data_IF_636405555775
#
_entry.id   IF_636405555775
#
_cell.length_a   1.000
_cell.length_b   1.000
_cell.length_c   1.000
_cell.angle_alpha   90.00
_cell.angle_beta   90.00
_cell.angle_gamma   90.00
#
_symmetry.space_group_name_H-M   'P 1'
#
loop_
_entity.id
_entity.type
_entity.pdbx_description
1 polymer ?
#
# COMPACT_ATOMS: atom_id res chain seq x y z
N UNK A 1 23.49 8.39 -2.00
CA UNK A 1 22.06 7.51 -2.53
C UNK A 1 22.93 6.26 -3.22
N UNK A 2 21.53 5.21 -2.14
CA UNK A 2 22.07 3.73 -2.78
C UNK A 2 21.21 3.37 -4.04
N UNK A 3 21.81 3.17 -4.90
CA UNK A 3 20.60 2.93 -5.72
C UNK A 3 21.09 1.06 -6.17
N UNK A 4 19.81 0.28 -6.26
CA UNK A 4 20.14 -0.81 -6.32
C UNK A 4 19.32 -1.27 -7.70
N UNK A 5 19.91 -1.99 -8.73
CA UNK A 5 19.30 -2.55 -9.62
C UNK A 5 18.23 -3.72 -9.32
N UNK A 6 17.46 -3.92 -9.82
CA UNK A 6 16.53 -5.21 -9.65
C UNK A 6 15.92 -5.46 -10.52
N UNK A 7 16.00 -6.97 -10.87
CA UNK A 7 14.62 -7.38 -11.88
C UNK A 7 13.67 -7.97 -11.42
N UNK A 8 13.07 -7.28 -10.39
CA UNK A 8 11.54 -8.05 -9.74
C UNK A 8 10.77 -7.87 -10.38
N UNK A 9 10.32 -6.94 -11.25
CA UNK A 9 9.46 -7.33 -12.39
C UNK A 9 9.41 -8.72 -12.71
N UNK A 10 10.30 -9.11 -13.72
CA UNK A 10 10.48 -10.48 -14.37
C UNK A 10 10.61 -11.34 -13.79
N UNK A 11 11.42 -11.63 -12.53
CA UNK A 11 11.07 -12.36 -11.49
C UNK A 11 9.83 -12.88 -10.99
N UNK A 12 9.09 -11.82 -10.62
CA UNK A 12 7.80 -12.09 -10.39
C UNK A 12 6.91 -12.88 -11.55
N UNK A 13 7.17 -12.11 -12.56
CA UNK A 13 6.37 -12.75 -13.92
C UNK A 13 7.09 -14.28 -13.75
N UNK A 14 8.43 -14.48 -14.00
CA UNK A 14 8.90 -15.79 -14.40
C UNK A 14 8.78 -17.07 -13.38
N UNK A 15 8.24 -16.67 -11.91
CA UNK A 15 7.62 -17.51 -10.56
C UNK A 15 6.07 -17.95 -11.25
N UNK A 16 5.18 -17.71 -11.78
CA UNK A 16 4.44 -17.54 -12.10
C UNK A 16 4.27 -19.44 -12.76
N UNK A 17 5.46 -20.03 -13.37
CA UNK A 17 5.24 -21.36 -13.70
C UNK A 17 6.20 -22.58 -13.38
N UNK A 18 6.82 -21.59 -11.88
CA UNK A 18 7.77 -22.89 -11.14
C UNK A 18 7.02 -23.13 -9.75
N UNK A 19 6.52 -24.63 -9.89
CA UNK A 19 6.47 -25.02 -8.79
C UNK A 19 7.31 -25.64 -8.09
N UNK A 20 6.98 -24.29 -6.62
CA UNK A 20 7.68 -24.76 -5.24
C UNK A 20 7.18 -25.83 -5.02
N UNK A 21 8.30 -26.98 -4.82
CA UNK A 21 8.37 -28.40 -4.31
C UNK A 21 7.98 -28.16 -2.66
N UNK A 22 7.10 -28.59 -1.89
CA UNK A 22 7.40 -28.45 -0.67
C UNK A 22 5.79 -28.08 0.41
N UNK A 23 5.30 -28.77 0.51
CA UNK A 23 4.16 -28.69 1.61
C UNK A 23 3.22 -28.43 0.70
N UNK A 24 1.60 -29.40 1.21
CA UNK A 24 0.52 -29.40 0.57
C UNK A 24 -0.30 -28.55 1.01
N UNK A 25 -0.12 -26.79 0.69
CA UNK A 25 -0.96 -25.68 1.01
C UNK A 25 -1.63 -25.73 0.06
N UNK A 26 -3.24 -25.64 -0.64
CA UNK A 26 -3.83 -25.48 -1.98
C UNK A 26 -2.92 -24.08 -1.94
N UNK A 27 -2.27 -23.81 -2.96
CA UNK A 27 -1.65 -22.70 -3.41
C UNK A 27 -2.31 -21.89 -4.44
N UNK A 28 -3.12 -21.27 -4.43
CA UNK A 28 -3.90 -20.20 -4.40
C UNK A 28 -2.80 -19.54 -5.30
N UNK A 29 -2.83 -19.21 -7.05
CA UNK A 29 -1.84 -18.71 -7.02
C UNK A 29 -1.90 -17.42 -7.32
N UNK A 30 -0.94 -17.20 -6.61
CA UNK A 30 -0.72 -15.50 -6.17
C UNK A 30 -0.32 -14.91 -7.23
N UNK A 31 -1.12 -13.63 -7.28
CA UNK A 31 -1.60 -12.63 -8.72
C UNK A 31 0.41 -11.99 -8.49
N UNK A 32 0.67 -11.57 -9.35
CA UNK A 32 1.80 -11.65 -10.19
C UNK A 32 2.23 -9.83 -9.01
N UNK A 33 1.07 -8.84 -8.94
CA UNK A 33 1.35 -7.86 -8.08
C UNK A 33 1.49 -8.12 -6.82
N UNK A 34 1.47 -8.93 -6.20
CA UNK A 34 1.54 -9.57 -4.75
C UNK A 34 3.14 -10.29 -4.89
N UNK A 35 3.79 -10.89 -5.60
CA UNK A 35 4.41 -11.43 -5.40
C UNK A 35 6.19 -10.20 -5.42
N UNK A 36 5.80 -9.25 -6.43
CA UNK A 36 6.73 -8.02 -7.07
C UNK A 36 6.44 -6.73 -5.70
N UNK A 37 5.07 -6.78 -5.00
CA UNK A 37 5.36 -6.12 -3.78
C UNK A 37 6.11 -6.71 -2.65
N UNK A 38 5.74 -8.03 -2.31
CA UNK A 38 6.59 -8.64 -1.61
C UNK A 38 8.35 -8.96 -1.85
N UNK A 39 8.59 -8.56 -2.99
CA UNK A 39 9.91 -8.84 -3.39
C UNK A 39 10.87 -7.53 -3.72
N UNK A 40 10.08 -6.38 -3.71
CA UNK A 40 10.17 -4.92 -3.20
C UNK A 40 10.54 -4.68 -1.93
N UNK A 41 9.21 -5.12 -1.05
CA UNK A 41 9.59 -4.97 0.66
C UNK A 41 10.96 -5.47 0.77
N UNK A 42 11.48 -6.68 0.44
CA UNK A 42 12.39 -7.74 0.94
C UNK A 42 13.72 -6.60 0.49
N UNK A 43 13.88 -6.27 -0.43
CA UNK A 43 14.78 -5.55 -0.75
C UNK A 43 15.34 -4.27 -0.03
N UNK A 44 14.03 -3.97 0.35
CA UNK A 44 14.04 -2.60 1.48
C UNK A 44 14.86 -2.73 2.52
N UNK A 45 13.98 -4.27 3.00
CA UNK A 45 14.56 -4.80 4.12
C UNK A 45 15.86 -5.11 4.63
N UNK A 46 16.13 -5.82 3.43
CA UNK A 46 18.01 -6.09 3.15
C UNK A 46 18.91 -5.04 3.18
N UNK A 47 18.47 -4.02 2.41
CA UNK A 47 19.02 -2.94 2.34
C UNK A 47 18.90 -2.33 4.07
N UNK A 48 18.28 -1.64 4.31
CA UNK A 48 17.96 -1.09 5.92
C UNK A 48 19.07 -2.33 7.13
N UNK A 49 18.55 -3.31 7.02
CA UNK A 49 19.74 -4.22 7.47
C UNK A 49 21.18 -4.20 7.69
N UNK A 50 21.33 -4.02 6.32
CA UNK A 50 22.83 -3.66 5.96
C UNK A 50 23.69 -2.62 6.41
N UNK A 51 22.48 -1.59 6.16
CA UNK A 51 22.73 -0.27 6.70
C UNK A 51 22.75 -0.15 8.25
N UNK A 52 22.23 -0.95 9.28
CA UNK A 52 22.18 -0.74 10.13
C UNK A 52 21.11 0.12 10.51
N UNK A 53 20.07 0.55 9.67
CA UNK A 53 18.80 1.38 10.06
C UNK A 53 18.10 0.73 10.80
N UNK A 54 17.37 1.74 12.09
CA UNK A 54 15.83 0.81 12.56
C UNK A 54 14.68 1.57 12.56
N UNK A 55 14.33 2.23 10.99
CA UNK A 55 13.56 2.57 10.77
C UNK A 55 13.53 2.67 9.07
N UNK A 56 12.34 2.13 8.20
CA UNK A 56 12.17 2.74 7.22
C UNK A 56 10.78 3.64 7.11
N UNK A 57 11.20 4.55 6.27
CA UNK A 57 10.24 6.00 5.94
C UNK A 57 9.65 5.21 4.13
N UNK A 58 8.63 5.10 4.62
CA UNK A 58 7.58 4.71 3.26
C UNK A 58 6.56 5.62 2.70
N UNK A 59 6.96 6.67 0.90
CA UNK A 59 6.05 7.76 0.78
C UNK A 59 4.36 7.84 0.75
N UNK A 60 3.55 6.75 1.63
CA UNK A 60 2.02 6.62 1.14
C UNK A 60 1.86 7.73 2.36
N UNK A 61 0.66 8.59 1.27
CA UNK A 61 0.26 9.66 1.94
C UNK A 61 -1.45 8.97 2.31
N UNK A 62 -2.34 10.29 2.82
CA UNK A 62 -3.60 10.29 3.27
C UNK A 62 -4.33 9.36 2.37
N UNK A 63 -4.36 9.32 1.12
CA UNK A 63 -4.88 8.92 0.35
C UNK A 63 -5.10 7.44 -0.26
N UNK A 64 -3.63 6.86 -0.28
CA UNK A 64 -3.19 5.57 0.01
C UNK A 64 -3.77 4.97 1.59
N UNK A 65 -4.18 5.45 2.75
CA UNK A 65 -4.46 5.08 4.10
C UNK A 65 -6.49 4.84 3.39
N UNK A 66 -6.68 5.84 3.10
CA UNK A 66 -8.43 6.01 2.60
C UNK A 66 -8.63 4.31 1.86
N UNK A 67 -7.72 4.79 0.26
CA UNK A 67 -8.00 3.61 -0.51
C UNK A 67 -7.77 2.39 0.33
N UNK A 68 -6.82 2.21 1.29
CA UNK A 68 -6.23 0.68 1.47
C UNK A 68 -7.44 0.44 2.42
N UNK A 69 -8.34 1.58 3.27
CA UNK A 69 -9.48 0.82 4.02
C UNK A 69 -10.60 0.42 3.20
N UNK A 70 -11.02 1.41 2.24
CA UNK A 70 -11.94 0.72 1.37
C UNK A 70 -11.56 -0.54 0.60
N UNK A 71 -10.39 -0.48 0.35
CA UNK A 71 -9.84 -2.29 -0.30
C UNK A 71 -10.43 -3.46 0.65
N UNK A 72 -9.61 -3.00 2.00
CA UNK A 72 -10.34 -3.96 2.96
C UNK A 72 -11.71 -3.73 3.39
N UNK A 73 -12.20 -3.61 3.51
CA UNK A 73 -14.04 -3.18 3.67
C UNK A 73 -14.13 -3.78 2.50
N UNK A 74 -14.50 -3.37 0.95
CA UNK A 74 -15.00 -4.04 -0.13
C UNK A 74 -14.49 -5.35 -0.34
N UNK A 75 -13.05 -5.62 -0.32
CA UNK A 75 -12.58 -6.98 -0.99
C UNK A 75 -12.20 -8.13 0.49
N UNK A 76 -12.35 -7.96 1.57
CA UNK A 76 -11.51 -8.58 2.96
C UNK A 76 -12.49 -8.52 4.23
N UNK A 77 -13.66 -7.74 3.93
CA UNK A 77 -14.32 -7.52 5.35
C UNK A 77 -13.95 -7.19 6.24
N UNK A 78 -12.88 -6.20 5.94
CA UNK A 78 -11.94 -5.44 7.64
C UNK A 78 -11.87 -4.11 7.61
N UNK A 79 -12.00 -3.97 8.47
CA UNK A 79 -12.11 -2.46 9.12
C UNK A 79 -10.65 -2.52 9.11
N UNK A 80 -9.58 -1.86 8.27
CA UNK A 80 -8.46 -2.37 8.47
C UNK A 80 -7.43 -1.02 7.57
N UNK A 81 -6.38 0.02 8.22
CA UNK A 81 -5.40 0.20 6.68
C UNK A 81 -3.91 0.35 6.89
N UNK A 82 -3.10 0.92 6.30
CA UNK A 82 -1.91 0.86 6.50
C UNK A 82 -1.52 1.84 7.57
N UNK A 83 -0.80 1.55 8.95
CA UNK A 83 -0.66 2.47 10.13
C UNK A 83 0.10 3.64 9.38
N UNK A 84 0.23 4.86 10.57
CA UNK A 84 1.35 5.56 10.16
C UNK A 84 2.79 5.21 10.73
N UNK A 85 2.55 4.68 11.56
CA UNK A 85 3.72 3.60 12.40
C UNK A 85 3.06 2.08 12.83
N UNK A 86 4.60 1.17 12.19
CA UNK A 86 4.32 -0.17 12.14
C UNK A 86 5.56 -0.78 12.49
N UNK A 87 5.32 -0.80 14.27
CA UNK A 87 7.01 -2.48 14.47
C UNK A 87 6.66 -3.71 13.79
N UNK A 88 7.97 -3.92 13.57
CA UNK A 88 7.69 -5.04 12.70
C UNK A 88 8.06 -6.42 13.97
N UNK A 89 7.63 -7.49 14.33
CA UNK A 89 7.82 -8.49 15.16
C UNK A 89 8.89 -9.08 15.20
N UNK A 90 9.07 -9.38 13.95
CA UNK A 90 10.35 -10.52 13.35
C UNK A 90 11.86 -9.57 13.54
N UNK A 91 11.90 -8.37 13.53
CA UNK A 91 13.12 -7.46 13.08
C UNK A 91 12.72 -5.95 13.53
N UNK A 92 14.07 -5.51 14.80
CA UNK A 92 14.15 -4.29 15.13
C UNK A 92 13.94 -3.35 13.91
N UNK A 93 13.24 -3.49 13.37
CA UNK A 93 12.62 -2.14 12.16
C UNK A 93 11.48 -1.60 12.44
N UNK A 94 10.97 -0.40 12.14
CA UNK A 94 9.69 0.25 12.51
C UNK A 94 9.52 0.84 10.74
N UNK A 95 8.50 0.50 10.36
CA UNK A 95 7.98 1.12 9.25
C UNK A 95 7.48 2.81 9.62
N UNK A 96 7.69 3.69 9.07
CA UNK A 96 6.96 4.71 9.21
C UNK A 96 6.61 5.89 8.02
N UNK A 97 5.20 6.42 8.27
CA UNK A 97 4.80 7.00 6.45
C UNK A 97 4.94 8.39 6.97
N UNK A 98 5.75 9.13 6.94
CA UNK A 98 5.20 10.64 7.45
C UNK A 98 4.57 11.69 6.55
N UNK A 99 4.44 10.98 5.78
CA UNK A 99 3.14 12.17 5.09
C UNK A 99 1.61 11.48 4.60
N UNK A 100 1.83 10.49 6.19
CA UNK A 100 0.40 10.25 6.29
C UNK A 100 -0.76 11.01 6.25
N UNK A 101 -0.58 12.16 6.28
CA UNK A 101 -1.60 13.38 6.91
C UNK A 101 -1.80 14.54 5.33
N UNK A 102 -0.83 14.50 4.89
CA UNK A 102 -1.04 14.87 3.27
C UNK A 102 -1.58 14.06 2.13
N UNK A 103 -2.77 15.07 1.42
CA UNK A 103 -3.28 14.88 0.39
C UNK A 103 -2.42 14.81 -0.99
N UNK A 104 -2.41 13.60 -1.90
CA UNK A 104 -1.85 13.11 -3.09
C UNK A 104 -1.54 14.63 -3.59
N UNK A 105 -2.53 15.38 -3.53
CA UNK A 105 -2.68 16.60 -4.45
C UNK A 105 -1.61 17.73 -3.87
N UNK A 106 -1.22 17.58 -3.04
CA UNK A 106 -0.19 18.66 -1.99
C UNK A 106 0.96 17.88 -2.24
N UNK A 107 0.83 16.81 -2.19
CA UNK A 107 2.38 16.12 -2.61
C UNK A 107 2.66 16.08 -4.15
N UNK A 108 1.70 16.35 -5.00
CA UNK A 108 2.12 16.62 -6.59
C UNK A 108 2.14 18.32 -7.02
N UNK A 109 1.60 19.32 -6.18
CA UNK A 109 2.06 20.60 -6.43
C UNK A 109 3.31 20.66 -5.79
N UNK A 110 3.88 20.05 -4.73
CA UNK A 110 5.14 20.53 -4.60
C UNK A 110 6.26 19.40 -5.22
N UNK A 111 5.72 18.34 -5.54
CA UNK A 111 6.58 18.15 -6.62
C UNK A 111 6.75 18.90 -7.78
N UNK A 112 6.13 19.33 -8.37
CA UNK A 112 5.86 19.92 -9.79
C UNK A 112 6.52 21.89 -9.28
N UNK A 113 6.14 22.54 -8.22
CA UNK A 113 7.19 23.63 -7.92
C UNK A 113 8.35 23.15 -7.91
N UNK A 114 8.58 22.04 -7.22
CA UNK A 114 10.22 21.55 -6.78
C UNK A 114 11.39 21.16 -8.21
N UNK A 115 10.23 20.72 -9.20
CA UNK A 115 10.61 20.44 -10.19
C UNK A 115 11.39 19.51 -10.39
N UNK A 116 10.36 18.19 -9.84
CA UNK A 116 10.96 17.11 -9.45
C UNK A 116 10.14 16.43 -11.02
N UNK A 117 11.09 15.58 -11.26
CA UNK A 117 10.87 14.37 -12.72
C UNK A 117 9.88 13.32 -12.53
N UNK A 118 8.42 13.68 -13.20
CA UNK A 118 7.70 12.35 -12.91
C UNK A 118 8.10 11.39 -14.01
N UNK A 119 8.32 9.89 -12.40
CA UNK A 119 8.63 8.44 -12.79
C UNK A 119 7.98 8.12 -14.34
N UNK A 120 8.52 7.39 -15.09
CA UNK A 120 7.66 6.81 -15.88
C UNK A 120 7.35 5.33 -15.45
N UNK A 121 6.34 5.35 -15.76
CA UNK A 121 5.67 3.78 -14.91
C UNK A 121 5.56 2.73 -15.82
N UNK A 122 6.15 2.17 -16.08
CA UNK A 122 6.64 0.92 -17.07
C UNK A 122 5.50 -0.82 -16.19
N UNK A 123 4.91 -0.45 -15.05
CA UNK A 123 4.31 -1.68 -14.82
C UNK A 123 3.22 -1.97 -16.22
N UNK A 124 3.02 -2.95 -16.70
CA UNK A 124 1.73 -2.82 -17.36
C UNK A 124 0.23 -3.85 -16.75
N UNK A 125 0.55 -3.78 -15.26
CA UNK A 125 -0.11 -4.52 -14.28
C UNK A 125 -0.74 -2.94 -13.99
N UNK A 126 -0.51 -1.93 -14.01
CA UNK A 126 -0.78 -0.57 -13.22
C UNK A 126 -2.32 -0.17 -12.95
N UNK A 127 -2.65 -0.36 -14.26
CA UNK A 127 -3.81 0.24 -14.89
C UNK A 127 -5.20 -0.95 -14.21
N UNK A 128 -4.81 -1.83 -14.44
CA UNK A 128 -6.16 -2.54 -13.83
C UNK A 128 -5.90 -3.77 -12.62
N UNK A 129 -5.51 -2.23 -11.54
CA UNK A 129 -6.05 -3.27 -10.29
C UNK A 129 -7.16 -3.01 -9.43
N UNK A 130 -7.43 -3.56 -8.71
CA UNK A 130 -8.23 -3.03 -7.64
C UNK A 130 -8.22 -1.43 -6.89
N UNK A 131 -7.20 -1.08 -7.00
CA UNK A 131 -6.89 0.46 -6.34
C UNK A 131 -7.68 1.26 -7.24
N UNK A 132 -6.96 0.77 -8.66
CA UNK A 132 -7.55 2.20 -9.55
C UNK A 132 -8.73 1.87 -9.56
N UNK A 133 -9.69 1.17 -8.91
CA UNK A 133 -11.34 0.22 -9.13
C UNK A 133 -11.41 1.37 -7.79
N UNK A 134 -10.74 1.48 -6.74
CA UNK A 134 -11.59 2.34 -5.56
C UNK A 134 -11.00 3.50 -5.73
N UNK A 135 -10.10 4.06 -6.36
CA UNK A 135 -9.73 5.54 -6.68
C UNK A 135 -10.86 6.25 -7.33
N UNK A 136 -11.22 5.62 -8.16
CA UNK A 136 -12.74 6.26 -9.97
C UNK A 136 -14.17 5.85 -8.30
N UNK A 137 -13.98 5.16 -7.93
CA UNK A 137 -15.53 5.05 -6.70
C UNK A 137 -15.21 6.78 -6.00
N UNK A 138 -13.77 6.38 -5.10
CA UNK A 138 -13.80 7.39 -4.68
C UNK A 138 -13.95 9.01 -5.48
N UNK A 139 -13.44 9.19 -6.60
CA UNK A 139 -14.28 9.82 -6.93
C UNK A 139 -15.69 10.37 -7.37
N UNK A 140 -16.31 9.53 -7.64
CA UNK A 140 -18.02 9.23 -7.61
C UNK A 140 -18.20 10.14 -6.61
N UNK A 141 -17.69 9.30 -5.48
CA UNK A 141 -18.46 9.55 -4.10
C UNK A 141 -17.85 11.58 -3.60
N UNK A 142 -17.10 11.81 -4.20
CA UNK A 142 -16.35 13.03 -4.38
C UNK A 142 -17.79 13.99 -4.34
N UNK A 143 -18.59 13.54 -5.76
CA UNK A 143 -19.53 14.26 -6.22
C UNK A 143 -20.50 14.08 -5.36
N UNK A 144 -20.90 13.41 -4.22
CA UNK A 144 -22.02 13.51 -3.09
C UNK A 144 -21.81 13.97 -2.36
N UNK A 145 -20.37 13.83 -2.00
CA UNK A 145 -19.80 14.53 -0.63
C UNK A 145 -18.00 15.36 -0.77
N UNK A 146 -17.88 16.79 -0.93
CA UNK A 146 -16.30 16.98 -1.13
C UNK A 146 -15.38 16.38 -0.51
N UNK A 147 -15.97 16.14 0.72
CA UNK A 147 -15.08 15.71 1.74
C UNK A 147 -14.84 14.49 2.40
N UNK A 148 -15.51 13.61 1.38
CA UNK A 148 -15.80 12.57 2.04
C UNK A 148 -14.26 11.70 2.13
N UNK A 149 -13.41 12.10 1.72
CA UNK A 149 -11.89 11.41 2.32
C UNK A 149 -11.63 11.86 3.67
N UNK A 150 -11.93 13.12 3.97
CA UNK A 150 -12.43 13.64 5.11
C UNK A 150 -12.92 12.78 6.04
N UNK A 151 -13.89 12.94 5.93
CA UNK A 151 -15.11 11.82 6.32
C UNK A 151 -14.93 10.15 6.51
N UNK A 152 -14.45 9.66 5.38
CA UNK A 152 -14.13 7.97 5.62
C UNK A 152 -12.59 8.07 6.64
N UNK A 153 -11.65 9.23 6.69
CA UNK A 153 -10.12 9.47 7.64
C UNK A 153 -11.29 9.16 8.91
N UNK A 154 -11.79 10.30 9.01
CA UNK A 154 -12.66 10.66 10.76
C UNK A 154 -13.32 9.58 10.94
N UNK A 155 -13.70 8.60 9.99
CA UNK A 155 -14.78 7.38 10.75
C UNK A 155 -13.74 6.46 11.19
N UNK A 156 -12.36 6.41 11.24
CA UNK A 156 -11.07 5.63 11.37
C UNK A 156 -11.00 5.73 12.83
N UNK A 157 -11.47 7.43 13.18
CA UNK A 157 -10.80 7.36 14.68
C UNK A 157 -11.93 7.35 15.16
N UNK A 158 -13.33 7.26 15.23
CA UNK A 158 -14.77 7.35 15.71
C UNK A 158 -15.30 6.44 15.53
N UNK A 159 -14.74 5.05 15.52
CA UNK A 159 -16.16 3.41 15.66
C UNK A 159 -17.06 3.58 16.85
N UNK A 160 -18.05 3.68 16.56
CA UNK A 160 -18.80 3.31 17.35
C UNK A 160 -19.45 2.04 17.82
N UNK A 161 -18.56 1.18 18.37
CA UNK A 161 -18.61 0.00 19.28
C UNK A 161 -19.94 -1.02 19.17
N UNK A 162 -20.45 0.32 20.23
CA UNK A 162 -22.03 -0.44 20.73
C UNK A 162 -22.98 -0.15 19.48
N UNK A 163 -23.03 0.11 18.42
CA UNK A 163 -23.25 0.42 17.01
C UNK A 163 -23.35 -0.90 16.06
N UNK A 164 -22.06 -1.49 16.16
CA UNK A 164 -21.91 -2.79 15.56
C UNK A 164 -22.55 -4.26 16.14
N UNK A 165 -22.61 -4.35 14.74
CA UNK A 165 -23.36 -6.15 15.04
C UNK A 165 -23.07 -6.86 16.02
N UNK A 166 -22.75 -7.71 17.06
CA UNK A 166 -22.50 -8.52 17.71
C UNK A 166 -22.23 -9.60 17.45
N UNK A 167 -21.04 -9.93 17.65
CA UNK A 167 -20.89 -11.50 17.01
C UNK A 167 -21.88 -12.39 18.08
N UNK A 168 -22.86 -13.04 17.91
CA UNK A 168 -23.37 -14.07 18.88
C UNK A 168 -22.19 -15.44 18.98
#
# INVERSE_FOLDING_TARGET
LIIRDTEIGDEAMRREGDEVKGERREVKEKHPCFLCSWYRRKALFDVAQELGCNKIALGHHKDDLVETLLMNLIFQGSVATIPPLLQMEKMPIEMIRPLCLIEEKEIQEYAELSGYEKQVKLCPLEKVSNRAEVKRLLAQLEGLNPHVRDSIWGAMENIKFDYLPKKG
#
